data_IF_307547640984
#
_entry.id   IF_307547640984
#
_cell.length_a   1.000
_cell.length_b   1.000
_cell.length_c   1.000
_cell.angle_alpha   90.00
_cell.angle_beta   90.00
_cell.angle_gamma   90.00
#
_symmetry.space_group_name_H-M   'P 1'
#
loop_
_entity.id
_entity.type
_entity.pdbx_description
1 polymer ?
#
# COMPACT_ATOMS: atom_id res chain seq x y z
N UNK A 1 -22.21 11.85 2.00
CA UNK A 1 -22.12 11.31 0.86
C UNK A 1 -20.75 10.24 0.93
N UNK A 2 -21.48 9.47 0.95
CA UNK A 2 -20.45 7.58 0.67
C UNK A 2 -19.88 7.47 -0.44
N UNK A 3 -18.47 7.83 -0.42
CA UNK A 3 -17.47 8.16 -1.64
C UNK A 3 -16.41 6.44 -1.23
N UNK A 4 -17.21 5.71 -2.56
CA UNK A 4 -16.30 4.14 -2.31
C UNK A 4 -15.06 4.65 -3.13
N UNK A 5 -13.76 4.12 -2.68
CA UNK A 5 -12.75 4.07 -2.98
C UNK A 5 -12.21 2.56 -3.18
N UNK A 6 -11.77 2.23 -4.55
CA UNK A 6 -11.02 0.85 -4.73
C UNK A 6 -9.48 1.42 -5.03
N UNK A 7 -9.06 0.45 -4.48
CA UNK A 7 -7.24 0.42 -4.58
C UNK A 7 -6.70 -0.07 -3.60
N UNK A 8 -5.46 0.12 -3.48
CA UNK A 8 -4.36 -0.92 -2.32
C UNK A 8 -4.37 -0.38 -1.25
N UNK A 9 -4.25 -0.95 -0.75
CA UNK A 9 -3.80 -1.29 1.31
C UNK A 9 -2.35 -2.01 0.93
N UNK A 10 -1.68 -1.13 1.77
CA UNK A 10 -0.12 -1.49 1.44
C UNK A 10 0.61 -1.00 2.97
N UNK A 11 1.83 -1.70 3.16
CA UNK A 11 2.83 -1.04 4.28
C UNK A 11 3.81 -0.45 3.46
N UNK A 12 4.30 0.56 4.17
CA UNK A 12 5.43 1.19 3.29
C UNK A 12 6.84 0.89 4.61
N UNK A 13 7.44 -0.17 4.41
CA UNK A 13 8.22 0.19 5.15
C UNK A 13 9.55 0.69 4.63
N UNK A 14 10.32 1.91 5.70
CA UNK A 14 11.43 2.79 4.73
C UNK A 14 12.09 2.73 6.04
N UNK A 15 13.25 2.75 5.24
CA UNK A 15 15.04 2.68 5.18
C UNK A 15 16.01 3.76 5.19
N UNK A 16 16.63 4.13 5.98
CA UNK A 16 17.32 5.01 5.67
C UNK A 16 19.00 4.95 5.99
N UNK A 17 19.51 4.47 4.72
CA UNK A 17 20.87 3.99 4.51
C UNK A 17 21.40 5.43 4.93
N UNK A 18 22.84 5.62 5.79
CA UNK A 18 23.51 6.83 6.30
C UNK A 18 24.58 6.81 5.45
N UNK A 19 24.81 6.77 3.91
CA UNK A 19 25.39 6.86 3.26
C UNK A 19 24.50 7.68 1.84
N UNK A 20 25.95 7.67 0.56
CA UNK A 20 25.29 7.55 -0.50
C UNK A 20 25.43 6.23 -1.49
N UNK A 21 24.28 6.00 -2.35
CA UNK A 21 24.65 4.28 -3.01
C UNK A 21 25.50 4.27 -3.73
N UNK A 22 25.73 5.39 -4.65
CA UNK A 22 27.21 5.71 -5.20
C UNK A 22 28.48 5.53 -5.23
N UNK A 23 28.68 5.30 -3.40
CA UNK A 23 29.71 5.00 -2.42
C UNK A 23 29.90 3.51 -2.74
N UNK A 24 28.86 2.83 -2.68
CA UNK A 24 28.75 1.41 -2.60
C UNK A 24 28.23 0.69 -3.90
N UNK A 25 27.44 1.01 -5.01
CA UNK A 25 27.24 0.94 -6.23
C UNK A 25 28.59 1.07 -6.99
N UNK A 26 29.21 0.27 -7.74
CA UNK A 26 29.98 0.47 -8.75
C UNK A 26 29.87 0.43 -10.57
N UNK A 27 29.25 1.29 -11.26
CA UNK A 27 28.72 1.31 -12.25
C UNK A 27 29.15 -0.30 -13.10
N UNK A 28 30.92 0.10 -13.04
CA UNK A 28 31.50 -1.12 -14.27
C UNK A 28 31.31 -2.28 -13.56
N UNK A 29 30.62 -2.66 -12.81
CA UNK A 29 29.82 -4.23 -11.99
C UNK A 29 28.80 -4.33 -11.60
N UNK A 30 28.01 -3.24 -12.56
CA UNK A 30 26.38 -3.30 -12.06
C UNK A 30 26.06 -4.52 -12.88
N UNK A 31 26.65 -5.11 -13.68
CA UNK A 31 26.65 -6.79 -14.25
C UNK A 31 26.34 -7.99 -13.30
N UNK A 32 27.47 -7.50 -12.20
CA UNK A 32 27.03 -8.77 -11.14
C UNK A 32 26.85 -8.25 -9.55
N UNK A 33 25.80 -7.20 -9.94
CA UNK A 33 25.73 -6.64 -7.92
C UNK A 33 25.49 -7.38 -6.97
N UNK A 34 26.37 -7.05 -5.99
CA UNK A 34 25.91 -7.94 -4.58
C UNK A 34 26.41 -6.59 -3.36
N UNK A 35 25.39 -6.06 -3.35
CA UNK A 35 25.44 -5.16 -2.47
C UNK A 35 24.82 -4.96 -1.10
N UNK A 36 25.20 -4.88 -0.18
CA UNK A 36 24.46 -4.92 1.34
C UNK A 36 24.19 -3.68 2.06
N UNK A 37 23.50 -3.12 1.79
CA UNK A 37 23.31 -1.83 2.81
C UNK A 37 22.75 -2.54 4.51
N UNK A 38 23.99 -1.50 5.21
CA UNK A 38 23.48 -1.29 6.68
C UNK A 38 22.72 -0.65 6.73
N UNK A 39 21.35 -0.61 7.47
CA UNK A 39 20.26 0.31 7.63
C UNK A 39 20.20 0.50 9.14
N UNK A 40 20.39 1.32 9.77
CA UNK A 40 20.09 1.17 11.46
C UNK A 40 18.46 1.39 11.82
N UNK A 41 18.14 2.35 11.17
CA UNK A 41 16.69 2.28 11.60
C UNK A 41 15.50 2.08 10.20
N UNK A 42 14.66 1.23 10.85
CA UNK A 42 13.66 1.18 9.83
C UNK A 42 12.04 1.18 10.46
N UNK A 43 10.99 2.02 9.83
CA UNK A 43 10.09 2.04 9.82
C UNK A 43 8.71 1.63 9.50
N UNK A 44 7.80 1.22 10.03
CA UNK A 44 6.49 1.03 8.70
C UNK A 44 5.51 2.09 8.97
N UNK A 45 5.21 2.06 7.59
CA UNK A 45 3.92 3.24 7.63
C UNK A 45 2.86 2.93 6.74
N UNK A 46 1.95 3.42 7.19
CA UNK A 46 0.27 2.57 6.23
C UNK A 46 0.53 3.70 5.42
N UNK A 47 0.14 2.79 4.37
CA UNK A 47 0.71 3.34 2.80
C UNK A 47 -0.70 2.43 2.04
N UNK A 48 -0.38 2.66 0.75
CA UNK A 48 -1.39 1.98 -0.43
C UNK A 48 -2.78 3.21 -0.71
N UNK A 49 -2.63 3.41 -1.74
CA UNK A 49 -3.77 4.25 -2.90
C UNK A 49 -4.61 4.42 -1.93
N UNK A 50 -5.81 3.33 -2.16
CA UNK A 50 -7.00 3.47 -1.21
C UNK A 50 -6.71 4.04 -0.04
N UNK A 51 -6.21 3.23 0.86
CA UNK A 51 -5.89 3.76 2.26
C UNK A 51 -5.51 4.98 2.63
N UNK A 52 -4.92 5.94 1.88
CA UNK A 52 -4.22 7.30 2.14
C UNK A 52 -5.54 7.91 1.73
N UNK A 53 -5.70 7.93 0.79
CA UNK A 53 -6.64 8.32 -0.06
C UNK A 53 -8.38 8.73 0.98
N UNK A 54 -8.63 7.55 1.70
CA UNK A 54 -9.67 7.31 2.30
C UNK A 54 -9.34 8.12 3.67
N UNK A 55 -7.95 8.16 4.14
CA UNK A 55 -7.84 8.64 5.07
C UNK A 55 -7.86 10.36 5.46
N UNK A 56 -7.46 10.43 3.88
CA UNK A 56 -7.65 12.45 3.91
C UNK A 56 -9.39 12.70 3.29
N UNK A 57 -10.32 11.71 3.31
CA UNK A 57 -11.38 12.34 2.82
C UNK A 57 -11.87 12.10 4.15
N UNK A 58 -11.56 11.47 5.28
CA UNK A 58 -11.75 11.20 6.29
C UNK A 58 -11.09 12.20 7.25
N UNK A 59 -10.19 12.67 7.16
CA UNK A 59 -9.70 14.19 7.46
C UNK A 59 -10.64 15.16 7.24
N UNK A 60 -11.13 15.55 5.60
CA UNK A 60 -12.26 16.61 5.65
C UNK A 60 -13.46 15.89 5.79
N UNK A 61 -14.04 15.27 6.71
CA UNK A 61 -15.13 15.08 7.16
C UNK A 61 -16.48 14.38 6.23
N UNK A 62 -15.42 14.01 5.32
CA UNK A 62 -16.24 13.10 4.80
C UNK A 62 -16.04 11.45 5.00
N UNK A 63 -17.23 10.45 3.99
CA UNK A 63 -18.08 8.84 4.21
C UNK A 63 -16.81 8.23 3.24
N UNK A 64 -15.56 7.96 3.93
CA UNK A 64 -14.66 6.76 2.35
C UNK A 64 -15.47 5.61 3.48
N UNK A 65 -15.80 4.84 2.03
CA UNK A 65 -16.22 3.26 2.11
C UNK A 65 -14.81 2.48 1.21
N UNK A 66 -14.25 1.91 1.59
CA UNK A 66 -13.03 0.96 0.92
C UNK A 66 -13.28 -0.15 0.63
N UNK A 67 -12.63 -0.54 -0.78
CA UNK A 67 -12.75 -1.73 -1.59
C UNK A 67 -11.34 -1.93 -1.60
N UNK A 68 -11.07 -3.08 -0.99
CA UNK A 68 -9.49 -3.77 -1.15
C UNK A 68 -9.29 -4.86 -0.84
N UNK A 69 -7.98 -5.45 -1.29
CA UNK A 69 -8.11 -6.90 -0.63
C UNK A 69 -6.42 -6.59 0.48
N UNK A 70 -7.04 -7.54 1.60
CA UNK A 70 -5.61 -7.50 1.96
C UNK A 70 -5.39 -8.94 2.55
N UNK A 71 -4.05 -9.34 3.26
CA UNK A 71 -3.55 -10.54 4.20
C UNK A 71 -3.62 -11.05 5.09
N UNK A 72 -2.42 -11.67 6.03
CA UNK A 72 -2.86 -11.81 7.29
C UNK A 72 -2.21 -10.67 7.93
N UNK A 73 -1.35 -10.24 7.76
CA UNK A 73 -0.82 -9.02 8.35
C UNK A 73 -2.08 -7.99 8.62
N UNK A 74 -3.00 -7.86 8.45
CA UNK A 74 -3.84 -6.61 7.91
C UNK A 74 -4.19 -5.65 9.60
N UNK A 75 -4.20 -6.66 10.80
CA UNK A 75 -4.77 -6.59 11.97
C UNK A 75 -4.17 -4.97 12.56
N UNK A 76 -3.35 -4.65 12.79
CA UNK A 76 -2.64 -3.11 13.04
C UNK A 76 -3.34 -2.03 12.13
N UNK A 77 -3.42 -2.31 10.59
CA UNK A 77 -4.00 -1.57 9.52
C UNK A 77 -5.47 -1.47 10.03
N UNK A 78 -6.48 -2.62 10.23
CA UNK A 78 -7.66 -2.67 10.58
C UNK A 78 -7.86 -2.10 12.09
N UNK A 79 -7.22 -2.06 12.84
CA UNK A 79 -7.43 -1.38 14.14
C UNK A 79 -7.33 0.18 14.10
N UNK A 80 -6.15 0.81 13.21
CA UNK A 80 -6.28 2.46 12.66
C UNK A 80 -7.60 2.69 11.88
N UNK A 81 -8.01 1.75 11.07
CA UNK A 81 -9.44 2.30 10.42
C UNK A 81 -10.28 2.12 11.37
N UNK A 82 -10.29 1.52 12.04
CA UNK A 82 -11.43 1.04 13.62
C UNK A 82 -11.13 2.90 14.39
N UNK A 83 -10.23 3.15 14.82
CA UNK A 83 -9.86 4.52 15.68
C UNK A 83 -10.45 5.27 14.44
N UNK A 84 -10.47 5.35 13.42
CA UNK A 84 -11.01 6.44 12.15
C UNK A 84 -12.25 6.67 12.19
N UNK A 85 -13.19 5.55 12.46
CA UNK A 85 -13.92 5.41 12.06
C UNK A 85 -14.44 5.42 10.80
N UNK A 86 -13.49 4.43 9.90
CA UNK A 86 -13.22 4.36 8.65
C UNK A 86 -14.04 2.99 7.94
N UNK A 87 -14.98 2.30 7.43
CA UNK A 87 -15.52 1.25 7.24
C UNK A 87 -14.71 0.47 6.48
N UNK A 88 -14.87 -1.20 6.97
CA UNK A 88 -14.16 -2.19 6.06
C UNK A 88 -15.12 -2.99 5.72
N UNK A 89 -15.99 -3.05 5.31
CA UNK A 89 -17.53 -3.11 4.60
C UNK A 89 -16.53 -4.49 3.28
N UNK A 90 -16.14 -3.49 2.44
CA UNK A 90 -15.46 -4.10 1.08
C UNK A 90 -14.21 -4.34 1.61
N UNK A 91 -13.58 -4.31 2.53
CA UNK A 91 -11.70 -4.87 2.35
C UNK A 91 -11.83 -6.43 2.80
N UNK A 92 -11.57 -7.23 1.68
CA UNK A 92 -11.65 -8.62 1.88
C UNK A 92 -10.47 -9.11 1.87
N UNK A 93 -10.19 -10.35 3.03
CA UNK A 93 -9.38 -11.05 3.84
C UNK A 93 -8.67 -12.40 2.22
N UNK A 94 -7.43 -11.78 2.07
CA UNK A 94 -7.32 -12.99 1.02
C UNK A 94 -6.34 -13.98 2.20
N UNK A 95 -6.65 -15.20 2.76
CA UNK A 95 -5.72 -16.15 3.12
C UNK A 95 -4.24 -16.68 3.06
N UNK A 96 -3.16 -16.53 3.77
CA UNK A 96 -2.05 -17.78 2.95
C UNK A 96 -1.06 -16.68 2.16
N UNK A 97 -1.81 -15.19 2.27
CA UNK A 97 -0.43 -14.48 1.69
C UNK A 97 -0.38 -13.10 2.81
N UNK A 98 0.39 -11.75 2.47
CA UNK A 98 0.94 -10.41 3.14
C UNK A 98 -0.11 -9.48 2.17
N UNK A 99 -0.39 -8.91 3.29
CA UNK A 99 -1.19 -7.22 2.24
C UNK A 99 0.35 -6.43 2.05
N UNK A 100 0.13 -5.82 0.75
CA UNK A 100 0.50 -5.40 -0.11
C UNK A 100 2.02 -4.81 0.80
N UNK A 101 3.12 -4.73 -0.16
CA UNK A 101 4.58 -4.13 1.10
C UNK A 101 4.89 -3.33 -0.23
N UNK A 102 5.25 -1.77 0.26
CA UNK A 102 6.87 -1.73 -0.13
C UNK A 102 8.38 -1.64 0.54
N UNK A 103 9.06 -2.34 0.21
CA UNK A 103 10.15 -1.94 1.13
C UNK A 103 11.48 -0.99 0.44
N UNK A 104 11.17 0.15 1.08
CA UNK A 104 11.74 1.42 0.17
C UNK A 104 13.00 1.70 1.33
N UNK A 105 14.17 2.18 0.83
CA UNK A 105 15.66 2.45 0.98
C UNK A 105 15.97 3.44 0.37
N UNK A 106 16.06 4.65 1.05
CA UNK A 106 16.67 6.21 0.70
C UNK A 106 18.29 5.95 1.24
N UNK A 107 19.26 6.97 0.61
CA UNK A 107 20.35 7.48 0.77
C UNK A 107 20.39 9.10 1.07
N UNK A 108 21.56 9.46 1.43
CA UNK A 108 21.52 11.06 2.02
C UNK A 108 21.91 11.63 0.94
N UNK A 109 21.46 11.71 -0.19
CA UNK A 109 21.05 12.21 -1.56
C UNK A 109 19.84 12.12 -2.10
N UNK A 110 18.46 11.44 -1.33
CA UNK A 110 17.22 11.30 -2.32
C UNK A 110 17.13 9.87 -2.62
N UNK A 111 18.02 8.94 -3.34
CA UNK A 111 18.21 8.27 -4.11
C UNK A 111 17.33 7.15 -3.10
N UNK A 112 16.22 6.58 -4.13
CA UNK A 112 15.64 5.15 -3.56
C UNK A 112 15.82 4.25 -4.47
N UNK A 113 15.80 2.49 -3.95
CA UNK A 113 15.88 1.58 -4.53
C UNK A 113 14.23 0.91 -3.33
N UNK A 114 13.76 0.93 -4.36
CA UNK A 114 12.24 -0.23 -3.88
C UNK A 114 11.78 -1.25 -4.34
N UNK A 115 11.82 -2.68 -3.40
CA UNK A 115 11.23 -3.73 -3.65
C UNK A 115 9.95 -3.93 -3.29
N UNK A 116 9.30 -3.73 -4.04
CA UNK A 116 7.35 -3.87 -3.97
C UNK A 116 6.81 -5.29 -4.48
N UNK A 117 5.72 -5.75 -3.04
CA UNK A 117 5.36 -7.24 -2.98
C UNK A 117 3.79 -6.55 -2.82
N UNK A 118 3.62 -7.26 -3.97
CA UNK A 118 1.73 -7.09 -4.36
C UNK A 118 1.21 -7.52 -3.58
N UNK A 119 1.18 -8.79 -2.86
CA UNK A 119 0.59 -10.03 -2.32
C UNK A 119 -0.58 -10.13 -2.40
N UNK A 120 -1.84 -9.85 -1.40
CA UNK A 120 -3.13 -9.70 -1.28
C UNK A 120 -3.80 -8.87 -2.69
N UNK A 121 -3.10 -7.86 -3.14
CA UNK A 121 -3.38 -6.32 -3.80
C UNK A 121 -3.45 -7.36 -5.23
N UNK A 122 -2.87 -8.45 -5.96
CA UNK A 122 -3.16 -9.37 -7.02
C UNK A 122 -4.05 -10.10 -7.18
N UNK A 123 -5.04 -10.23 -5.98
CA UNK A 123 -6.34 -10.38 -6.02
C UNK A 123 -7.76 -9.76 -5.97
N UNK A 124 -7.55 -8.55 -6.28
CA UNK A 124 -8.51 -7.54 -6.15
C UNK A 124 -9.29 -7.11 -7.09
N UNK A 125 -9.31 -8.17 -7.92
CA UNK A 125 -10.25 -8.75 -8.91
C UNK A 125 -11.50 -9.72 -8.56
N UNK A 126 -11.32 -10.52 -7.13
CA UNK A 126 -12.01 -10.86 -6.17
C UNK A 126 -13.06 -10.05 -5.51
N UNK A 127 -12.70 -8.73 -5.56
CA UNK A 127 -14.12 -7.71 -5.61
C UNK A 127 -15.10 -7.11 -6.75
N UNK A 128 -16.12 -6.69 -6.00
CA UNK A 128 -16.62 -6.11 -7.18
C UNK A 128 -17.85 -4.98 -6.81
N UNK A 129 -17.78 -3.57 -7.30
CA UNK A 129 -18.49 -2.45 -7.78
C UNK A 129 -19.72 -3.00 -6.84
N UNK A 130 -20.35 -3.66 -8.12
CA UNK A 130 -21.79 -3.82 -8.04
C UNK A 130 -22.34 -4.57 -6.83
N UNK A 131 -20.74 -4.93 -5.28
CA UNK A 131 -21.62 -5.04 -4.12
C UNK A 131 -21.52 -3.73 -3.23
N UNK A 132 -21.26 -2.85 -3.80
CA UNK A 132 -21.30 -1.41 -2.47
C UNK A 132 -22.57 -0.71 -3.23
N UNK A 133 -23.07 -0.53 -1.61
CA UNK A 133 -24.77 0.42 -2.09
C UNK A 133 -24.38 1.90 -1.44
N UNK A 134 -25.59 2.58 -1.44
CA UNK A 134 -25.88 3.74 -0.96
C UNK A 134 -24.52 4.79 -1.74
N UNK A 135 -23.42 4.44 -2.42
CA UNK A 135 -22.33 4.87 -2.61
C UNK A 135 -22.83 6.29 -4.06
N UNK A 136 -22.35 7.79 -3.44
CA UNK A 136 -22.61 8.56 -4.41
C UNK A 136 -21.66 8.93 -5.14
N UNK A 137 -19.96 8.56 -4.85
CA UNK A 137 -19.00 8.59 -5.81
C UNK A 137 -18.03 7.67 -5.62
N UNK A 138 -17.32 7.53 -7.12
CA UNK A 138 -16.47 6.32 -6.98
C UNK A 138 -14.78 6.83 -7.18
N UNK A 139 -14.11 6.34 -6.89
CA UNK A 139 -13.01 6.65 -6.75
C UNK A 139 -11.73 4.96 -7.29
N UNK A 140 -11.79 5.05 -8.39
CA UNK A 140 -10.34 3.94 -8.83
C UNK A 140 -8.98 4.34 -8.61
N UNK A 141 -8.40 3.79 -7.80
CA UNK A 141 -7.26 4.19 -7.80
C UNK A 141 -5.58 3.13 -7.91
N UNK A 142 -4.88 3.01 -8.42
CA UNK A 142 -4.26 2.10 -8.31
C UNK A 142 -4.00 0.67 -7.44
N UNK A 143 -4.19 -0.67 -8.14
CA UNK A 143 -4.45 -1.67 -7.61
C UNK A 143 -4.00 -3.01 -8.56
N UNK A 144 -4.62 -4.04 -8.46
CA UNK A 144 -4.00 -4.96 -9.06
C UNK A 144 -4.98 -4.79 -10.38
N UNK A 145 -3.88 -5.17 -11.74
CA UNK A 145 -4.42 -4.95 -12.36
C UNK A 145 -5.60 -5.31 -13.21
N UNK A 146 -5.98 -6.53 -12.97
CA UNK A 146 -7.41 -7.05 -13.48
C UNK A 146 -8.50 -6.80 -12.37
N UNK A 147 -8.52 -6.27 -10.92
CA UNK A 147 -9.03 -5.28 -10.34
C UNK A 147 -9.51 -3.95 -10.70
N UNK A 148 -8.87 -3.33 -11.48
CA UNK A 148 -8.96 -2.19 -12.13
C UNK A 148 -9.44 -2.22 -13.60
N UNK A 149 -9.86 -3.59 -14.12
CA UNK A 149 -10.65 -4.14 -15.19
C UNK A 149 -11.43 -3.64 -14.73
N UNK A 150 -12.26 -4.06 -13.90
CA UNK A 150 -13.52 -4.78 -13.23
C UNK A 150 -14.50 -3.87 -12.56
N UNK A 151 -13.31 -2.59 -11.90
CA UNK A 151 -14.15 -1.66 -11.23
C UNK A 151 -14.23 -0.68 -12.45
#
# INVERSE_FOLDING_TARGET
>A
MRTLICGSIAYDNIMVFPDHFKNHILPEKIHMLNVAFLVPEMRREFGGCAGNIAYNLKMLGGEPVMMATVGDDFSPYAARFEQLSITQEHVQHVPDTFTAQAFITTDLADNQITAFHPGAMNSSHLNSVKNARDISLGIIAPDGRDGMLLH
#
